data_IF_833427906279
#
_entry.id   IF_833427906279
#
_cell.length_a   1.000
_cell.length_b   1.000
_cell.length_c   1.000
_cell.angle_alpha   90.00
_cell.angle_beta   90.00
_cell.angle_gamma   90.00
#
_symmetry.space_group_name_H-M   'P 1'
#
loop_
_entity.id
_entity.type
_entity.pdbx_description
1 polymer ?
#
# COMPACT_ATOMS: atom_id res chain seq x y z
N UNK A 1 -25.31 30.23 4.05
CA UNK A 1 -25.15 28.87 4.26
C UNK A 1 -24.09 28.44 6.21
N UNK A 2 -24.44 27.84 6.83
CA UNK A 2 -23.79 27.41 7.76
C UNK A 2 -22.13 27.03 8.17
N UNK A 3 -21.21 27.77 8.54
CA UNK A 3 -19.93 28.06 8.58
C UNK A 3 -19.18 26.31 8.61
N UNK A 4 -20.46 25.96 9.66
CA UNK A 4 -20.59 24.02 9.74
C UNK A 4 -20.06 23.07 8.82
N UNK A 5 -21.29 23.38 7.52
CA UNK A 5 -21.77 22.77 6.33
C UNK A 5 -20.12 23.15 5.71
N UNK A 6 -19.80 24.24 5.20
CA UNK A 6 -18.79 24.74 4.45
C UNK A 6 -17.13 23.73 4.81
N UNK A 7 -17.04 23.96 6.16
CA UNK A 7 -16.07 23.25 6.46
C UNK A 7 -15.84 21.89 6.50
N UNK A 8 -17.11 20.86 6.44
CA UNK A 8 -17.17 19.41 5.56
C UNK A 8 -16.87 19.11 4.50
N UNK A 9 -17.42 20.04 3.92
CA UNK A 9 -17.49 19.89 2.41
C UNK A 9 -15.88 19.92 2.04
N UNK A 10 -14.94 21.20 2.34
CA UNK A 10 -13.76 21.81 2.29
C UNK A 10 -12.89 20.68 2.72
N UNK A 11 -13.34 19.78 3.90
CA UNK A 11 -12.70 18.52 4.46
C UNK A 11 -12.76 17.62 3.71
N UNK A 12 -13.75 16.87 3.04
CA UNK A 12 -14.09 16.10 2.58
C UNK A 12 -13.46 16.38 1.26
N UNK A 13 -13.65 17.28 0.33
CA UNK A 13 -12.77 17.42 -1.00
C UNK A 13 -11.28 17.66 -0.86
N UNK A 14 -11.32 18.17 0.03
CA UNK A 14 -9.50 18.21 0.38
C UNK A 14 -8.53 16.80 0.41
N UNK A 15 -9.37 16.37 1.69
CA UNK A 15 -8.57 15.11 2.19
C UNK A 15 -9.15 14.08 2.11
N UNK A 16 -10.43 13.67 1.78
CA UNK A 16 -11.47 12.30 1.40
C UNK A 16 -11.70 12.27 0.07
N UNK A 17 -10.96 12.79 -0.76
CA UNK A 17 -11.55 12.65 -2.20
C UNK A 17 -11.72 10.54 -2.58
N UNK A 18 -11.11 10.41 -2.31
CA UNK A 18 -11.10 8.74 -2.16
C UNK A 18 -12.77 8.50 -1.74
N UNK A 19 -12.71 8.62 -1.57
CA UNK A 19 -14.20 8.14 -0.12
C UNK A 19 -15.40 9.06 -0.88
N UNK A 20 -15.20 10.04 -1.31
CA UNK A 20 -16.22 10.53 -1.88
C UNK A 20 -16.34 10.12 -3.21
N UNK A 21 -15.37 9.62 -3.90
CA UNK A 21 -15.42 8.94 -5.46
C UNK A 21 -16.35 7.29 -5.22
N UNK A 22 -16.01 7.00 -3.73
CA UNK A 22 -16.35 5.79 -3.48
C UNK A 22 -18.01 5.83 -3.25
N UNK A 23 -18.24 6.81 -2.51
CA UNK A 23 -19.66 7.29 -2.59
C UNK A 23 -20.72 7.22 -3.81
N UNK A 24 -20.17 7.44 -5.15
CA UNK A 24 -20.35 7.89 -6.77
C UNK A 24 -20.62 6.35 -6.65
N UNK A 25 -19.26 5.78 -6.70
CA UNK A 25 -19.60 4.28 -7.58
C UNK A 25 -20.64 3.22 -7.10
N UNK A 26 -20.96 3.41 -5.06
CA UNK A 26 -21.10 2.37 -4.78
C UNK A 26 -22.64 3.12 -4.62
N UNK A 27 -23.07 4.02 -3.91
CA UNK A 27 -24.74 4.62 -3.69
C UNK A 27 -24.56 5.30 -5.04
N UNK A 28 -24.30 5.71 -5.74
CA UNK A 28 -24.66 5.98 -6.90
C UNK A 28 -25.18 4.81 -8.10
N UNK A 29 -24.62 4.13 -7.69
CA UNK A 29 -23.87 3.03 -8.93
C UNK A 29 -23.61 3.40 -10.04
N UNK A 30 -22.79 3.72 -10.15
CA UNK A 30 -21.92 4.33 -11.24
C UNK A 30 -20.64 3.77 -11.25
N UNK A 31 -20.21 3.00 -12.66
CA UNK A 31 -19.21 2.07 -12.92
C UNK A 31 -17.65 3.41 -12.61
N UNK A 32 -16.65 3.27 -11.87
CA UNK A 32 -15.75 3.81 -11.41
C UNK A 32 -15.32 4.37 -13.08
N UNK A 33 -15.47 3.45 -13.98
CA UNK A 33 -14.43 4.08 -15.72
C UNK A 33 -14.72 5.29 -16.00
N UNK A 34 -16.19 5.28 -15.26
CA UNK A 34 -17.38 6.15 -16.19
C UNK A 34 -16.71 7.66 -15.93
N UNK A 35 -16.23 7.65 -14.40
CA UNK A 35 -15.74 9.11 -13.65
C UNK A 35 -14.42 9.81 -13.93
N UNK A 36 -14.43 10.57 -14.42
CA UNK A 36 -13.35 11.12 -14.42
C UNK A 36 -12.75 11.24 -13.48
N UNK A 37 -10.86 11.31 -13.25
CA UNK A 37 -10.41 11.31 -12.23
C UNK A 37 -10.13 12.53 -11.28
N UNK A 38 -10.60 11.95 -10.14
CA UNK A 38 -10.39 13.49 -9.35
C UNK A 38 -11.75 14.48 -9.42
N UNK A 39 -12.65 14.10 -9.86
CA UNK A 39 -14.07 14.96 -10.32
C UNK A 39 -14.98 14.70 -9.31
N UNK A 40 -15.15 13.74 -8.27
CA UNK A 40 -16.33 13.55 -7.66
C UNK A 40 -15.76 14.82 -6.38
N UNK A 41 -16.91 15.57 -6.27
CA UNK A 41 -16.68 16.60 -4.83
C UNK A 41 -17.76 16.03 -4.38
N UNK A 42 -17.86 16.80 -3.02
CA UNK A 42 -19.48 16.96 -2.42
C UNK A 42 -19.89 18.62 -2.76
N UNK A 43 -20.96 18.88 -3.38
CA UNK A 43 -21.20 20.37 -3.47
C UNK A 43 -22.01 20.37 -2.86
N UNK A 44 -23.03 19.86 -1.85
CA UNK A 44 -23.87 20.38 -0.82
C UNK A 44 -24.46 18.97 0.39
N UNK A 45 -24.82 19.46 1.29
CA UNK A 45 -24.89 18.70 2.93
C UNK A 45 -26.00 19.64 3.24
N UNK A 46 -26.93 18.65 3.67
CA UNK A 46 -28.12 19.17 4.58
C UNK A 46 -28.40 17.75 5.68
N UNK A 47 -28.85 18.16 6.92
CA UNK A 47 -29.12 16.87 8.02
C UNK A 47 -29.84 16.17 7.21
N UNK A 48 -30.85 16.06 6.20
CA UNK A 48 -31.05 14.89 5.37
C UNK A 48 -30.17 14.11 4.64
N UNK A 49 -29.18 14.73 3.76
CA UNK A 49 -28.83 14.03 2.92
C UNK A 49 -27.34 15.18 2.44
N UNK A 50 -26.71 14.51 1.49
CA UNK A 50 -25.64 14.51 0.93
C UNK A 50 -25.58 14.71 -0.84
N UNK A 51 -25.28 15.77 -1.33
CA UNK A 51 -25.34 16.09 -2.86
C UNK A 51 -23.71 15.78 -2.94
N UNK A 52 -23.44 15.28 -4.23
CA UNK A 52 -22.16 14.48 -4.80
C UNK A 52 -22.65 14.92 -6.37
N UNK A 53 -21.37 15.98 -6.88
CA UNK A 53 -21.35 16.10 -8.27
C UNK A 53 -19.65 15.49 -8.83
N UNK A 54 -19.91 14.83 -9.85
CA UNK A 54 -18.66 14.02 -10.48
C UNK A 54 -18.98 14.51 -12.13
N UNK A 55 -17.68 14.78 -13.19
CA UNK A 55 -17.68 14.49 -14.40
C UNK A 55 -17.85 13.02 -14.72
N UNK A 56 -18.66 12.80 -15.74
CA UNK A 56 -19.12 11.75 -16.36
C UNK A 56 -18.01 11.66 -17.53
N UNK A 57 -17.37 10.78 -17.54
CA UNK A 57 -16.75 10.61 -19.25
C UNK A 57 -17.49 9.73 -20.46
N UNK A 58 -18.60 9.23 -20.24
CA UNK A 58 -19.35 8.78 -20.87
C UNK A 58 -20.09 9.95 -21.58
N UNK A 59 -20.57 10.97 -20.92
CA UNK A 59 -21.20 12.12 -21.86
C UNK A 59 -20.70 13.70 -21.48
N UNK A 60 -19.42 13.65 -21.24
CA UNK A 60 -18.67 14.49 -20.58
C UNK A 60 -19.48 15.54 -19.83
N UNK A 61 -19.88 15.53 -19.30
CA UNK A 61 -21.12 16.50 -18.63
C UNK A 61 -20.97 16.29 -16.90
N UNK A 62 -21.23 17.11 -16.04
CA UNK A 62 -21.47 16.92 -15.02
C UNK A 62 -22.42 16.39 -14.64
N UNK A 63 -22.41 15.32 -13.99
CA UNK A 63 -23.79 14.50 -12.86
C UNK A 63 -24.26 14.55 -11.54
N UNK A 64 -24.64 14.50 -10.78
CA UNK A 64 -25.31 14.83 -9.53
C UNK A 64 -25.98 13.46 -9.15
N UNK A 65 -25.52 13.06 -8.10
CA UNK A 65 -26.25 12.16 -7.35
C UNK A 65 -26.32 12.71 -5.61
N UNK A 66 -27.73 12.35 -5.40
CA UNK A 66 -27.93 12.95 -3.65
C UNK A 66 -28.38 11.86 -3.28
N UNK A 67 -27.71 11.64 -1.75
CA UNK A 67 -28.01 10.60 -1.28
C UNK A 67 -28.35 11.17 0.37
N UNK A 68 -29.50 10.21 0.81
CA UNK A 68 -30.27 10.26 1.57
C UNK A 68 -29.42 9.49 2.98
N UNK A 69 -28.90 10.14 3.86
CA UNK A 69 -28.46 10.02 4.68
C UNK A 69 -28.78 8.37 5.65
N UNK A 70 -30.57 8.28 6.03
CA UNK A 70 -30.38 7.81 6.66
C UNK A 70 -31.34 6.14 5.80
N UNK A 71 -31.05 6.40 4.23
CA UNK A 71 -31.20 5.97 3.41
C UNK A 71 -30.28 4.89 2.73
N UNK A 72 -28.81 5.09 3.20
CA UNK A 72 -27.86 4.97 2.39
C UNK A 72 -26.84 4.04 3.70
N UNK A 73 -27.01 2.10 3.17
CA UNK A 73 -26.74 1.06 3.78
C UNK A 73 -24.93 1.39 4.11
N UNK A 74 -24.81 1.33 5.36
CA UNK A 74 -23.07 1.21 6.19
C UNK A 74 -23.50 0.41 7.51
N UNK A 75 -22.16 -0.43 8.36
CA UNK A 75 -22.21 -1.43 9.15
C UNK A 75 -22.34 -1.06 10.37
N UNK A 76 -22.70 0.29 10.71
CA UNK A 76 -22.71 0.98 12.08
C UNK A 76 -24.04 1.57 12.22
N UNK A 77 -25.01 1.67 11.81
CA UNK A 77 -26.46 1.86 11.72
C UNK A 77 -26.05 3.20 12.48
N UNK A 78 -25.68 4.46 11.48
CA UNK A 78 -25.50 5.51 12.34
C UNK A 78 -26.36 6.15 11.93
N UNK A 79 -27.49 7.39 12.55
CA UNK A 79 -28.61 8.07 12.00
C UNK A 79 -28.19 9.41 12.09
N UNK A 80 -28.11 10.32 11.37
CA UNK A 80 -28.08 11.78 11.16
C UNK A 80 -29.27 12.26 11.91
N UNK A 81 -29.19 13.07 12.57
CA UNK A 81 -30.18 13.93 13.45
C UNK A 81 -29.61 15.39 13.33
N UNK A 82 -28.37 15.59 13.49
CA UNK A 82 -28.15 16.98 13.81
C UNK A 82 -26.72 16.72 12.95
N UNK A 83 -26.20 17.96 12.34
CA UNK A 83 -24.69 18.27 11.66
C UNK A 83 -23.55 17.77 12.65
N UNK A 84 -23.44 17.26 13.70
CA UNK A 84 -22.66 17.15 14.04
C UNK A 84 -21.91 14.92 13.82
N UNK A 85 -23.71 14.42 13.54
CA UNK A 85 -23.21 13.25 13.47
C UNK A 85 -22.87 12.73 11.94
N UNK A 86 -22.69 14.10 11.06
CA UNK A 86 -22.47 13.64 9.69
C UNK A 86 -20.94 13.31 9.69
N UNK A 87 -20.04 13.75 10.42
CA UNK A 87 -18.78 13.09 10.64
C UNK A 87 -18.65 11.64 10.55
N UNK A 88 -19.03 11.50 11.65
CA UNK A 88 -19.76 9.40 11.95
C UNK A 88 -20.15 9.13 10.87
N UNK A 89 -20.63 9.37 10.23
CA UNK A 89 -22.26 8.80 9.08
C UNK A 89 -21.09 8.82 8.08
N UNK A 90 -20.44 9.79 7.52
CA UNK A 90 -19.10 9.97 6.49
C UNK A 90 -17.96 8.53 6.30
N UNK A 91 -17.63 8.54 7.34
CA UNK A 91 -16.75 7.41 7.81
C UNK A 91 -16.73 6.13 7.84
N UNK A 92 -18.18 5.71 8.36
CA UNK A 92 -18.83 4.83 7.86
C UNK A 92 -19.41 4.20 6.89
N UNK A 93 -19.93 5.24 5.80
CA UNK A 93 -19.98 4.71 4.57
C UNK A 93 -18.66 4.65 3.77
N UNK A 94 -17.79 5.25 4.11
CA UNK A 94 -16.56 5.61 3.38
C UNK A 94 -15.66 3.77 3.70
N UNK A 95 -16.07 3.47 4.89
CA UNK A 95 -15.56 2.15 4.86
C UNK A 95 -16.95 0.85 4.16
N UNK A 96 -17.56 1.36 4.54
CA UNK A 96 -18.61 0.29 3.34
C UNK A 96 -18.09 0.82 2.03
N UNK A 97 -18.12 1.49 1.52
CA UNK A 97 -18.35 2.23 0.01
C UNK A 97 -17.28 1.14 -0.23
N UNK A 98 -15.87 1.62 0.47
CA UNK A 98 -14.38 0.91 -0.10
C UNK A 98 -14.77 -0.78 -0.18
N UNK A 99 -15.22 -1.44 1.18
CA UNK A 99 -15.07 -2.63 1.49
C UNK A 99 -16.14 -3.43 0.17
N UNK A 100 -17.15 -2.51 -0.26
CA UNK A 100 -18.25 -3.08 -1.11
C UNK A 100 -17.45 -3.37 -2.54
N UNK A 101 -15.91 -2.49 -2.51
CA UNK A 101 -15.25 -2.82 -4.11
C UNK A 101 -13.94 -3.20 -3.53
N UNK A 102 -13.58 -4.54 -2.42
CA UNK A 102 -12.68 -5.18 -2.21
C UNK A 102 -11.43 -3.79 -1.45
N UNK A 103 -11.34 -2.95 -1.68
CA UNK A 103 -10.82 -1.91 -0.87
C UNK A 103 -10.92 -1.21 0.22
N UNK A 104 -9.82 -0.84 1.15
CA UNK A 104 -9.88 -0.49 2.37
C UNK A 104 -10.35 1.40 1.90
N UNK A 105 -10.88 1.97 2.87
CA UNK A 105 -11.05 3.28 2.92
C UNK A 105 -9.95 4.22 2.81
N UNK A 106 -8.56 3.36 3.60
CA UNK A 106 -7.18 4.28 3.71
C UNK A 106 -6.44 4.14 2.62
N UNK A 107 -5.88 5.11 2.07
CA UNK A 107 -4.60 5.33 1.09
C UNK A 107 -3.20 4.98 1.73
N UNK A 108 -2.54 4.36 1.38
CA UNK A 108 -1.27 4.22 1.75
C UNK A 108 -0.36 4.57 0.71
N UNK A 109 0.14 6.23 1.01
CA UNK A 109 1.08 6.45 0.11
C UNK A 109 2.83 6.96 0.35
N UNK A 110 2.83 6.68 1.71
CA UNK A 110 4.02 6.29 2.28
C UNK A 110 4.78 5.41 2.23
N UNK A 111 6.40 5.25 1.87
CA UNK A 111 6.76 4.11 1.77
C UNK A 111 8.02 4.56 2.67
N UNK A 112 8.02 3.23 4.03
CA UNK A 112 9.28 3.43 4.31
C UNK A 112 10.40 2.84 4.36
N UNK A 113 11.87 2.97 4.18
CA UNK A 113 13.03 2.69 4.17
C UNK A 113 13.59 1.41 5.05
N UNK A 114 13.95 0.26 4.65
CA UNK A 114 14.35 -0.47 5.60
C UNK A 114 15.44 0.29 7.02
N UNK A 115 15.05 -0.26 8.10
CA UNK A 115 15.64 -0.29 8.77
C UNK A 115 17.19 -0.68 9.28
N UNK A 116 18.11 -0.56 10.32
CA UNK A 116 19.53 -1.50 10.55
C UNK A 116 19.96 -2.86 10.22
N UNK A 117 18.60 -3.29 10.63
CA UNK A 117 18.29 -5.12 10.32
C UNK A 117 17.86 -5.09 8.58
N UNK A 118 17.31 -4.29 8.17
CA UNK A 118 16.71 -4.37 6.95
C UNK A 118 18.23 -4.24 5.55
N UNK A 119 18.65 -3.72 6.54
CA UNK A 119 20.15 -3.46 5.17
C UNK A 119 20.93 -4.19 5.50
N UNK A 120 20.93 -5.08 6.40
CA UNK A 120 22.11 -6.99 6.20
C UNK A 120 21.45 -7.63 5.38
N UNK A 121 19.90 -7.28 5.16
CA UNK A 121 19.04 -8.55 4.65
C UNK A 121 19.32 -8.23 3.05
N UNK A 122 19.29 -6.71 2.59
CA UNK A 122 20.37 -5.98 1.50
C UNK A 122 21.72 -6.74 0.66
N UNK A 123 22.16 -6.60 2.08
CA UNK A 123 23.70 -6.82 1.40
C UNK A 123 23.98 -8.11 1.00
N UNK A 124 22.92 -9.37 2.05
CA UNK A 124 23.10 -10.55 1.84
C UNK A 124 22.98 -11.16 0.59
N UNK A 125 21.39 -10.01 0.03
CA UNK A 125 20.55 -10.30 -1.57
C UNK A 125 21.31 -10.01 -2.61
N UNK A 126 22.62 -8.81 -2.53
CA UNK A 126 23.35 -8.65 -2.82
C UNK A 126 24.85 -9.82 -3.69
N UNK A 127 25.47 -10.40 -2.13
CA UNK A 127 25.78 -11.30 -2.33
C UNK A 127 25.69 -12.18 -2.68
N UNK A 128 24.40 -13.15 -2.80
CA UNK A 128 23.62 -13.94 -3.32
C UNK A 128 24.01 -13.69 -4.91
N UNK A 129 23.29 -12.42 -5.08
CA UNK A 129 22.80 -12.14 -6.84
C UNK A 129 24.73 -12.08 -7.01
N UNK A 130 25.58 -11.13 -7.05
CA UNK A 130 27.03 -11.18 -7.38
C UNK A 130 27.86 -12.42 -7.00
N UNK A 131 27.34 -13.32 -6.64
CA UNK A 131 27.90 -14.66 -6.06
C UNK A 131 27.49 -15.81 -7.48
N UNK A 132 26.07 -15.51 -7.81
CA UNK A 132 25.58 -16.27 -8.94
C UNK A 132 26.24 -15.53 -10.37
N UNK A 133 26.62 -14.65 -10.53
CA UNK A 133 27.43 -14.08 -10.94
C UNK A 133 29.18 -14.58 -11.29
N UNK A 134 30.21 -14.36 -10.26
CA UNK A 134 31.38 -15.23 -10.00
C UNK A 134 31.08 -15.28 -8.41
N UNK A 135 30.70 -16.40 -8.02
CA UNK A 135 31.01 -17.33 -6.57
C UNK A 135 31.87 -17.05 -6.11
N UNK A 136 33.21 -16.70 -6.42
CA UNK A 136 34.55 -16.77 -5.97
C UNK A 136 35.11 -15.31 -5.72
N UNK A 137 33.85 -14.23 -6.29
CA UNK A 137 34.42 -12.69 -6.55
C UNK A 137 34.56 -12.35 -4.58
N UNK A 138 33.52 -13.38 -4.07
CA UNK A 138 34.08 -12.70 -2.25
C UNK A 138 35.20 -13.27 -2.07
N UNK A 139 35.45 -14.47 -2.24
CA UNK A 139 36.57 -15.20 -1.58
C UNK A 139 37.93 -14.06 -1.99
N UNK A 140 38.10 -14.06 -3.42
CA UNK A 140 39.43 -12.92 -3.92
C UNK A 140 39.47 -11.88 -3.34
N UNK A 141 38.02 -11.00 -2.94
CA UNK A 141 38.58 -9.99 -2.22
C UNK A 141 38.60 -10.07 -1.08
N UNK A 142 38.62 -11.10 -0.10
CA UNK A 142 38.94 -11.22 1.24
C UNK A 142 40.01 -11.53 1.32
N UNK A 143 40.65 -12.46 0.18
CA UNK A 143 42.09 -13.20 0.84
C UNK A 143 42.98 -12.23 0.18
N UNK A 144 42.62 -11.51 -0.87
CA UNK A 144 43.76 -9.91 -1.10
C UNK A 144 44.19 -8.70 -0.12
N UNK A 145 42.72 -8.68 0.08
CA UNK A 145 42.50 -7.40 1.45
C UNK A 145 43.09 -7.70 2.63
N UNK A 146 43.90 -6.52 3.09
CA UNK A 146 45.09 -6.50 4.59
C UNK A 146 44.20 -6.63 5.89
N UNK A 147 42.88 -6.32 5.73
CA UNK A 147 42.17 -6.26 7.01
C UNK A 147 41.53 -7.75 6.88
N UNK A 148 40.82 -7.90 6.44
CA UNK A 148 39.64 -9.37 5.80
C UNK A 148 40.87 -10.79 6.42
N UNK A 149 41.92 -10.70 6.20
CA UNK A 149 42.71 -11.70 6.10
C UNK A 149 43.46 -11.56 7.65
N UNK A 150 43.38 -10.63 7.90
CA UNK A 150 42.94 -11.06 9.73
C UNK A 150 42.20 -11.05 10.52
N UNK A 151 40.73 -11.16 9.66
CA UNK A 151 39.91 -11.10 10.69
C UNK A 151 39.57 -12.86 10.16
N UNK A 152 39.86 -13.72 9.09
CA UNK A 152 39.85 -15.49 8.51
C UNK A 152 40.11 -16.07 9.67
N UNK A 153 40.96 -15.94 10.68
CA UNK A 153 41.30 -16.86 11.70
C UNK A 153 40.36 -17.06 12.61
N UNK A 154 39.61 -15.82 13.12
CA UNK A 154 38.35 -15.53 13.97
C UNK A 154 37.19 -16.19 13.50
N UNK A 155 36.99 -16.51 12.36
CA UNK A 155 35.74 -16.65 11.93
C UNK A 155 34.94 -18.30 12.00
N UNK A 156 33.96 -18.10 13.01
CA UNK A 156 33.73 -19.34 13.54
C UNK A 156 33.61 -20.51 12.15
N UNK A 157 34.47 -22.15 12.67
CA UNK A 157 34.58 -22.91 11.98
C UNK A 157 32.95 -23.33 10.75
N UNK A 158 31.91 -23.19 11.66
CA UNK A 158 30.87 -23.00 11.13
C UNK A 158 30.01 -21.86 9.84
N UNK A 159 30.45 -21.01 10.24
CA UNK A 159 30.31 -20.04 9.06
C UNK A 159 31.08 -20.16 7.91
N UNK A 160 32.75 -21.02 8.22
CA UNK A 160 32.94 -20.87 7.32
C UNK A 160 32.96 -22.01 6.43
N UNK A 161 32.60 -23.06 6.76
CA UNK A 161 31.64 -23.97 6.07
C UNK A 161 30.35 -23.66 5.39
N UNK A 162 29.61 -22.60 6.07
CA UNK A 162 28.07 -22.25 5.53
C UNK A 162 28.87 -21.72 3.94
N UNK A 163 29.75 -20.77 4.45
CA UNK A 163 30.32 -20.29 3.20
C UNK A 163 30.67 -20.49 1.93
N UNK A 164 31.61 -21.81 2.09
CA UNK A 164 32.23 -23.11 1.07
C UNK A 164 30.50 -23.98 0.43
N UNK A 165 29.53 -23.65 0.83
CA UNK A 165 28.53 -24.69 0.75
C UNK A 165 27.54 -23.43 -0.02
N UNK A 166 27.24 -22.41 0.22
CA UNK A 166 27.12 -21.09 -0.26
C UNK A 166 27.58 -20.87 -1.78
N UNK A 167 28.77 -21.20 -1.72
CA UNK A 167 29.61 -20.38 -3.30
C UNK A 167 29.74 -22.04 -3.90
N UNK A 168 29.42 -22.79 -3.39
CA UNK A 168 29.05 -23.72 -4.86
C UNK A 168 27.61 -23.66 -5.05
N UNK A 169 26.52 -23.00 -4.36
CA UNK A 169 25.67 -23.27 -4.52
C UNK A 169 24.50 -22.12 -4.54
N UNK A 170 25.20 -20.94 -5.14
CA UNK A 170 24.71 -19.49 -5.09
C UNK A 170 23.62 -19.29 -6.31
N UNK A 171 23.60 -20.28 -7.32
CA UNK A 171 22.35 -20.15 -8.13
C UNK A 171 21.32 -21.04 -7.87
N UNK A 172 21.06 -22.18 -7.06
CA UNK A 172 20.50 -22.79 -6.29
C UNK A 172 19.53 -22.06 -5.49
N UNK A 173 20.21 -21.83 -4.53
CA UNK A 173 20.08 -19.97 -3.60
C UNK A 173 19.34 -18.90 -3.68
N UNK A 174 19.49 -18.67 -5.00
CA UNK A 174 18.94 -17.33 -5.50
C UNK A 174 17.97 -17.85 -6.46
N UNK A 175 17.47 -19.12 -7.05
CA UNK A 175 16.19 -19.65 -7.43
C UNK A 175 15.19 -20.11 -6.55
N UNK A 176 15.88 -20.40 -5.60
CA UNK A 176 14.55 -20.76 -4.36
C UNK A 176 14.46 -19.25 -3.84
N UNK A 177 14.99 -18.34 -3.52
CA UNK A 177 14.64 -17.34 -2.47
C UNK A 177 13.87 -16.66 -3.37
N UNK A 178 14.13 -16.58 -4.84
CA UNK A 178 13.71 -15.55 -5.74
C UNK A 178 12.02 -16.15 -5.83
N UNK A 179 11.95 -17.33 -6.19
CA UNK A 179 10.71 -18.29 -6.17
C UNK A 179 9.78 -17.95 -5.25
N UNK A 180 10.37 -18.02 -3.81
CA UNK A 180 9.92 -17.52 -2.79
C UNK A 180 9.36 -15.96 -2.73
N UNK A 181 9.92 -15.20 -2.73
CA UNK A 181 9.83 -13.90 -2.79
C UNK A 181 8.78 -13.53 -3.94
N UNK A 182 8.77 -13.78 -5.41
CA UNK A 182 7.87 -13.85 -6.33
C UNK A 182 6.27 -14.57 -5.76
N UNK A 183 6.52 -15.75 -4.93
CA UNK A 183 5.15 -16.56 -4.34
C UNK A 183 4.51 -15.37 -3.50
N UNK A 184 5.12 -15.15 -2.64
CA UNK A 184 5.27 -13.90 -1.29
C UNK A 184 4.26 -12.91 -1.74
N UNK A 185 4.51 -12.47 -2.84
CA UNK A 185 4.36 -10.97 -3.86
C UNK A 185 3.42 -11.14 -4.43
N UNK A 186 2.94 -12.18 -5.04
CA UNK A 186 1.88 -13.23 -5.64
C UNK A 186 0.58 -12.67 -4.54
N UNK A 187 0.58 -13.68 -3.60
CA UNK A 187 -0.15 -14.20 -2.89
C UNK A 187 -0.71 -13.01 -1.17
N UNK A 188 0.70 -12.40 -1.14
CA UNK A 188 0.62 -11.58 -0.23
C UNK A 188 1.23 -10.05 -0.52
N UNK A 189 2.11 -9.66 -1.29
CA UNK A 189 2.21 -8.43 -1.69
C UNK A 189 1.36 -7.19 -2.49
N UNK A 190 0.88 -8.41 -3.69
CA UNK A 190 0.30 -7.41 -4.80
C UNK A 190 -0.96 -7.86 -4.13
N UNK A 191 -1.94 -8.53 -3.26
CA UNK A 191 -3.52 -8.12 -2.89
C UNK A 191 -3.15 -7.19 -1.54
N UNK A 192 -2.14 -6.92 -1.25
CA UNK A 192 -2.13 -5.67 -0.19
C UNK A 192 -1.82 -4.61 -0.65
N UNK A 193 -0.79 -4.50 -1.61
CA UNK A 193 -0.91 -3.44 -2.27
C UNK A 193 -1.93 -2.50 -3.10
N UNK A 194 -3.30 -3.34 -3.45
CA UNK A 194 -4.25 -3.32 -4.20
C UNK A 194 -5.30 -2.84 -3.15
N UNK A 195 -5.31 -3.31 -2.14
CA UNK A 195 -6.50 -3.04 -1.16
C UNK A 195 -6.18 -1.85 -0.39
N UNK A 196 -4.85 -1.41 -0.34
CA UNK A 196 -4.58 -0.10 0.43
C UNK A 196 -4.13 1.04 -0.88
N UNK A 197 -5.00 0.65 -2.24
CA UNK A 197 -5.18 1.39 -3.55
C UNK A 197 -3.38 2.53 -3.32
N UNK A 198 -2.45 1.34 -3.31
CA UNK A 198 -0.91 2.38 -3.32
C UNK A 198 -0.87 2.52 -4.63
N UNK A 199 -0.28 4.18 -4.85
CA UNK A 199 -0.30 4.77 -6.08
C UNK A 199 0.97 4.00 -7.08
N UNK A 200 1.30 4.30 -7.96
CA UNK A 200 1.86 3.44 -9.09
C UNK A 200 3.34 3.46 -8.30
N UNK A 201 4.00 4.68 -8.28
CA UNK A 201 4.83 5.00 -8.10
C UNK A 201 5.61 4.40 -6.90
N UNK A 202 5.13 4.73 -5.64
CA UNK A 202 4.95 4.09 -4.54
C UNK A 202 4.94 1.97 -4.56
N UNK A 203 4.18 2.04 -5.33
CA UNK A 203 3.77 0.53 -5.52
C UNK A 203 5.35 -0.10 -6.31
N UNK A 204 5.82 0.80 -7.12
CA UNK A 204 7.03 -0.02 -7.83
C UNK A 204 8.00 -0.12 -6.70
N UNK A 205 8.49 0.67 -5.64
CA UNK A 205 8.77 1.00 -4.79
C UNK A 205 9.30 -0.47 -3.42
N UNK A 206 7.62 0.05 -3.30
CA UNK A 206 7.37 -1.88 -2.48
C UNK A 206 7.98 -3.24 -3.42
N UNK A 207 7.31 -3.15 -4.80
CA UNK A 207 7.98 -4.22 -5.00
C UNK A 207 9.64 -4.39 -5.56
N UNK A 208 10.23 -3.11 -5.62
CA UNK A 208 11.93 -3.37 -5.48
C UNK A 208 12.57 -4.05 -3.73
N UNK A 209 11.87 -3.41 -2.86
CA UNK A 209 11.76 -3.88 -1.74
C UNK A 209 11.75 -5.18 -1.43
N UNK A 210 10.71 -5.47 -1.62
CA UNK A 210 9.78 -6.98 -2.08
C UNK A 210 10.88 -8.02 -2.28
N UNK A 211 11.65 -7.94 -3.93
CA UNK A 211 12.33 -7.96 -4.63
C UNK A 211 13.87 -8.67 -3.82
N UNK A 212 13.96 -7.13 -3.44
CA UNK A 212 15.15 -7.64 -2.35
C UNK A 212 15.48 -8.44 -1.04
N UNK A 213 14.10 -8.16 -0.40
CA UNK A 213 14.34 -8.51 1.37
C UNK A 213 12.96 -10.11 1.79
N UNK A 214 12.04 -9.69 0.33
CA UNK A 214 11.11 -10.76 0.55
C UNK A 214 9.91 -10.20 1.83
N UNK A 215 9.73 -10.93 2.73
CA UNK A 215 8.65 -11.11 3.55
C UNK A 215 9.06 -9.72 4.31
N UNK A 216 9.90 -9.25 5.07
CA UNK A 216 10.00 -8.51 6.13
C UNK A 216 9.45 -7.07 5.06
N UNK A 217 9.45 -6.63 3.97
CA UNK A 217 8.92 -5.83 3.38
C UNK A 217 7.21 -5.58 3.74
N UNK A 218 6.57 -6.62 4.12
CA UNK A 218 5.48 -7.15 4.01
C UNK A 218 5.11 -6.58 5.82
N UNK A 219 5.89 -6.60 6.54
CA UNK A 219 6.17 -6.34 7.92
C UNK A 219 5.93 -4.67 7.83
N UNK A 220 7.28 -4.27 7.47
CA UNK A 220 6.93 -2.80 7.37
C UNK A 220 5.95 -2.08 6.61
N UNK A 221 5.51 -2.63 5.48
CA UNK A 221 4.38 -1.97 5.21
C UNK A 221 3.21 -2.40 5.92
N UNK A 222 3.32 -3.23 6.88
CA UNK A 222 1.51 -3.65 7.76
C UNK A 222 1.57 -2.27 8.83
N UNK A 223 3.07 -1.89 9.14
CA UNK A 223 3.13 -0.79 10.34
C UNK A 223 3.03 0.54 10.22
N UNK A 224 2.44 0.45 8.58
CA UNK A 224 1.94 1.88 7.97
C UNK A 224 0.15 1.68 7.87
N UNK A 225 -0.15 0.56 7.84
CA UNK A 225 -1.85 0.67 8.27
C UNK A 225 -2.30 0.78 10.30
N UNK A 226 -3.39 2.05 9.49
CA UNK A 226 -4.18 2.39 10.54
C UNK A 226 -4.34 1.43 11.49
N UNK A 227 -4.31 0.85 12.94
CA UNK A 227 -5.19 0.35 13.90
C UNK A 227 -6.30 1.03 13.95
N UNK A 228 -7.79 -0.06 13.47
CA UNK A 228 -8.83 0.42 14.10
C UNK A 228 -9.36 0.46 15.40
#
# INVERSE_FOLDING_TARGET
MSEHKERIIYHMNGDHQLSVHDYVVVYGKVPASQIAEGSAKISDISEKDVTITYKSKAIGKTEVVSLNWNEVPEDQDIKVVAFGDIKSKLISMAKYAAEKQGYSHVQIKKVLTPGVDGWIIYLLSVIVLVGCIDPKLIRRTVEHDAIFSKILPYVPQFLANFYSWSEKNFKLIAVITYAVHIFELGIVGLPRLIKYRVPLKQKLVWLVFHSLEGFPSHLRFGSLIPKE
#
